data_IF_355918599000
#
_entry.id   IF_355918599000
#
_cell.length_a   1.000
_cell.length_b   1.000
_cell.length_c   1.000
_cell.angle_alpha   90.00
_cell.angle_beta   90.00
_cell.angle_gamma   90.00
#
_symmetry.space_group_name_H-M   'P 1'
#
loop_
_entity.id
_entity.type
_entity.pdbx_description
1 polymer ?
#
# COMPACT_ATOMS: atom_id res chain seq x y z
N UNK A 1 6.75 37.48 -32.51
CA UNK A 1 6.41 36.70 -33.40
C UNK A 1 6.35 35.63 -32.00
N UNK A 2 5.62 34.33 -31.84
CA UNK A 2 5.67 33.77 -30.81
C UNK A 2 6.17 31.92 -31.58
N UNK A 3 6.86 31.76 -31.17
CA UNK A 3 7.84 30.55 -31.36
C UNK A 3 6.92 29.53 -30.47
N UNK A 4 5.76 28.64 -30.71
CA UNK A 4 5.09 27.40 -30.31
C UNK A 4 6.84 26.34 -29.71
N UNK A 5 7.12 26.16 -28.67
CA UNK A 5 7.82 24.78 -28.68
C UNK A 5 6.79 23.88 -28.81
N UNK A 6 7.23 22.87 -29.38
CA UNK A 6 7.24 21.71 -29.60
C UNK A 6 6.68 20.71 -28.67
N UNK A 7 5.74 20.57 -27.86
CA UNK A 7 5.91 19.61 -26.67
C UNK A 7 4.87 18.36 -27.82
N UNK A 8 5.80 17.34 -27.91
CA UNK A 8 5.35 15.88 -28.69
C UNK A 8 4.26 15.23 -26.73
N UNK A 9 3.11 14.81 -27.16
CA UNK A 9 2.11 14.66 -26.11
C UNK A 9 2.43 12.73 -26.70
N UNK A 10 2.83 12.15 -26.11
CA UNK A 10 3.56 11.07 -26.38
C UNK A 10 2.14 9.88 -25.64
N UNK A 11 1.55 9.14 -26.12
CA UNK A 11 0.32 8.13 -25.43
C UNK A 11 1.02 7.82 -24.39
N UNK A 12 -0.21 7.40 -23.33
CA UNK A 12 -0.03 7.27 -22.14
C UNK A 12 0.20 5.98 -21.52
N UNK A 13 0.69 5.00 -22.37
CA UNK A 13 0.94 3.42 -22.48
C UNK A 13 2.06 2.96 -22.66
N UNK A 14 3.65 4.27 -22.57
CA UNK A 14 5.09 4.22 -22.50
C UNK A 14 5.40 4.70 -21.39
N UNK A 15 4.57 4.64 -20.38
CA UNK A 15 5.56 4.97 -19.04
C UNK A 15 6.83 3.66 -18.08
N UNK A 16 7.48 3.98 -18.69
CA UNK A 16 8.46 2.99 -18.21
C UNK A 16 9.03 3.10 -16.52
N UNK A 17 8.99 2.54 -15.54
CA UNK A 17 9.27 3.16 -14.05
C UNK A 17 10.19 4.08 -13.47
N UNK A 18 11.09 4.75 -14.71
CA UNK A 18 12.13 5.37 -14.79
C UNK A 18 11.10 6.56 -14.58
N UNK A 19 10.39 6.91 -14.70
CA UNK A 19 9.62 8.56 -15.10
C UNK A 19 9.15 8.88 -13.33
N UNK A 20 8.94 7.77 -12.38
CA UNK A 20 8.67 7.93 -10.85
C UNK A 20 9.71 8.03 -10.21
N UNK A 21 11.32 7.86 -10.14
CA UNK A 21 11.81 8.48 -9.26
C UNK A 21 12.08 10.07 -9.70
N UNK A 22 12.63 10.60 -8.22
CA UNK A 22 12.94 12.17 -7.96
C UNK A 22 14.09 11.92 -8.78
N UNK A 23 13.95 12.99 -9.66
CA UNK A 23 15.58 13.39 -10.13
C UNK A 23 16.23 14.44 -8.99
N UNK A 24 16.21 14.54 -8.11
CA UNK A 24 16.92 15.58 -7.40
C UNK A 24 16.74 14.48 -5.88
N UNK A 25 17.57 14.22 -4.96
CA UNK A 25 17.71 13.70 -4.33
C UNK A 25 18.11 14.77 -2.78
N UNK A 26 17.16 15.15 -1.91
CA UNK A 26 17.05 16.13 -1.24
C UNK A 26 17.02 17.13 -1.20
N UNK A 27 16.91 17.98 -0.03
CA UNK A 27 17.70 19.33 0.33
C UNK A 27 18.95 19.10 1.04
N UNK A 28 19.38 19.61 0.88
CA UNK A 28 21.01 19.60 1.83
C UNK A 28 21.93 20.97 2.15
N UNK A 29 22.32 21.07 3.23
CA UNK A 29 23.13 21.93 4.05
C UNK A 29 24.37 22.07 3.14
N UNK A 30 25.01 23.33 2.66
CA UNK A 30 26.24 23.67 2.65
C UNK A 30 26.98 23.57 3.50
N UNK A 31 27.76 23.19 4.08
CA UNK A 31 28.68 23.35 4.97
C UNK A 31 30.20 24.02 4.49
N UNK A 32 30.80 23.79 3.16
CA UNK A 32 31.86 24.92 2.77
C UNK A 32 31.92 24.82 1.41
N UNK A 33 32.68 25.86 0.76
CA UNK A 33 32.62 25.94 -1.00
C UNK A 33 34.20 25.57 -0.87
N UNK A 34 34.87 24.67 -1.74
CA UNK A 34 35.60 24.47 -2.40
C UNK A 34 36.43 24.97 -3.41
N UNK A 35 37.26 26.31 -2.98
CA UNK A 35 37.04 27.19 -4.08
C UNK A 35 35.68 27.73 -5.20
N UNK A 36 35.59 27.62 -6.27
CA UNK A 36 34.47 28.45 -7.10
C UNK A 36 33.75 27.16 -7.90
N UNK A 37 34.00 26.42 -7.57
CA UNK A 37 33.51 24.59 -8.41
C UNK A 37 32.80 24.07 -7.83
N UNK A 38 33.50 23.35 -6.68
CA UNK A 38 32.63 22.82 -5.57
C UNK A 38 32.62 22.62 -4.73
N UNK A 39 31.51 22.27 -3.89
CA UNK A 39 30.89 22.51 -2.71
C UNK A 39 30.76 21.04 -1.86
N UNK A 40 31.17 21.53 -0.34
CA UNK A 40 30.70 20.19 0.14
C UNK A 40 29.39 20.26 1.03
N UNK A 41 28.51 19.08 1.32
CA UNK A 41 27.00 19.03 1.46
C UNK A 41 27.49 17.99 2.72
N UNK A 42 26.42 18.52 3.82
CA UNK A 42 25.73 17.26 4.76
C UNK A 42 25.42 16.46 4.60
N UNK A 43 25.77 14.75 4.70
CA UNK A 43 24.86 14.08 4.57
C UNK A 43 24.15 13.48 5.73
N UNK A 44 23.10 13.20 5.54
CA UNK A 44 22.30 11.95 7.21
C UNK A 44 21.61 10.89 6.56
N UNK A 45 21.82 9.78 7.69
CA UNK A 45 21.16 8.42 7.06
C UNK A 45 21.89 8.08 6.27
N UNK A 46 21.64 7.44 4.90
CA UNK A 46 21.72 5.96 4.05
C UNK A 46 22.81 6.82 3.31
N UNK A 47 23.20 8.27 3.12
CA UNK A 47 24.44 8.97 2.44
C UNK A 47 25.57 9.51 3.66
N UNK A 48 25.34 8.58 4.55
CA UNK A 48 26.51 9.19 5.82
C UNK A 48 28.22 8.65 4.45
N UNK A 49 28.09 7.55 3.96
CA UNK A 49 29.20 6.84 3.41
C UNK A 49 29.65 7.14 2.03
N UNK A 50 28.56 8.38 1.87
CA UNK A 50 29.29 8.82 0.32
C UNK A 50 29.89 10.01 0.32
N UNK A 51 30.42 10.35 -0.79
CA UNK A 51 31.16 11.46 -1.16
C UNK A 51 30.60 12.76 -0.64
N UNK A 52 30.80 13.30 -0.13
CA UNK A 52 29.70 14.80 0.25
C UNK A 52 30.31 16.04 -0.54
N UNK A 53 31.19 15.70 -1.77
CA UNK A 53 31.56 16.99 -2.09
C UNK A 53 31.22 16.89 -3.61
N UNK A 54 30.50 18.15 -4.18
CA UNK A 54 29.93 17.76 -5.34
C UNK A 54 30.40 19.48 -6.40
N UNK A 55 30.73 19.22 -7.49
CA UNK A 55 31.07 20.75 -8.13
C UNK A 55 29.64 20.68 -8.47
N UNK A 56 29.61 22.51 -8.49
CA UNK A 56 28.34 23.48 -8.53
C UNK A 56 27.32 23.14 -10.06
N UNK A 57 27.99 22.75 -10.58
CA UNK A 57 27.44 22.18 -12.26
C UNK A 57 26.17 21.33 -11.61
N UNK A 58 26.29 20.16 -10.58
CA UNK A 58 25.18 19.32 -10.15
C UNK A 58 23.97 19.63 -9.03
N UNK A 59 24.54 20.96 -9.00
CA UNK A 59 23.79 21.70 -7.34
C UNK A 59 22.60 22.91 -8.00
N UNK A 60 21.23 22.32 -7.57
CA UNK A 60 20.15 22.93 -7.84
C UNK A 60 19.68 23.87 -6.56
N UNK A 61 19.67 25.58 -6.43
CA UNK A 61 19.03 25.92 -5.48
C UNK A 61 17.69 25.48 -4.94
N UNK A 62 17.53 24.78 -3.88
CA UNK A 62 16.50 24.27 -3.15
C UNK A 62 15.58 25.93 -3.03
N UNK A 63 14.21 25.37 -3.61
CA UNK A 63 12.78 26.76 -3.43
C UNK A 63 11.68 25.92 -2.02
N UNK A 64 12.06 26.76 -0.82
CA UNK A 64 11.21 26.17 -0.04
C UNK A 64 10.10 26.28 -1.14
N UNK A 65 8.61 25.35 -0.04
CA UNK A 65 7.16 25.03 -0.07
C UNK A 65 6.30 26.45 -0.15
N UNK A 66 6.61 27.46 -0.30
CA UNK A 66 6.05 28.92 -0.23
C UNK A 66 4.76 29.28 -1.00
N UNK A 67 3.78 29.20 -0.27
CA UNK A 67 2.38 29.25 -0.61
C UNK A 67 2.17 30.39 -1.78
N UNK A 68 2.99 31.62 -1.36
CA UNK A 68 3.02 32.85 -2.67
C UNK A 68 3.57 32.83 -3.92
N UNK A 69 4.85 31.78 -4.00
CA UNK A 69 5.32 31.24 -4.57
C UNK A 69 4.92 30.35 -5.44
N UNK A 70 4.36 29.47 -5.20
CA UNK A 70 4.04 27.92 -5.22
C UNK A 70 2.36 27.83 -4.99
N UNK A 71 1.04 28.07 -5.49
CA UNK A 71 -0.10 28.77 -4.86
C UNK A 71 -0.83 27.31 -5.28
N UNK A 72 -0.46 26.32 -6.30
CA UNK A 72 -0.93 25.30 -6.67
C UNK A 72 -0.18 24.01 -6.09
N UNK A 73 1.12 24.14 -5.19
CA UNK A 73 1.34 23.01 -4.51
C UNK A 73 0.72 23.30 -2.90
N UNK A 74 -0.18 22.08 -3.38
CA UNK A 74 -0.25 21.60 -1.94
C UNK A 74 0.98 20.46 -1.44
N UNK A 75 1.32 20.50 -0.26
CA UNK A 75 1.55 19.27 0.91
C UNK A 75 0.86 18.33 0.17
N UNK A 76 0.80 16.95 -0.55
CA UNK A 76 0.86 16.14 -0.86
C UNK A 76 -0.23 15.24 0.47
N UNK A 77 -1.14 15.66 0.70
CA UNK A 77 -1.97 14.77 1.79
C UNK A 77 -1.53 13.08 1.40
N UNK A 78 -1.02 12.87 1.60
CA UNK A 78 -0.74 11.02 1.60
C UNK A 78 -2.37 10.29 1.58
N UNK A 79 -3.21 10.79 0.64
CA UNK A 79 -4.63 9.81 0.57
C UNK A 79 -4.46 8.34 0.42
N UNK A 80 -4.08 8.10 1.70
CA UNK A 80 -3.66 6.68 2.11
C UNK A 80 -5.07 5.93 0.81
N UNK A 81 -5.43 5.27 0.13
CA UNK A 81 -5.98 4.30 -1.02
C UNK A 81 -7.14 3.85 0.36
N UNK A 82 -8.21 4.43 0.26
CA UNK A 82 -9.23 3.28 0.87
C UNK A 82 -8.88 1.95 1.20
N UNK A 83 -8.17 1.69 2.69
CA UNK A 83 -8.67 -0.07 2.55
C UNK A 83 -10.05 -0.26 2.15
N UNK A 84 -9.91 -1.11 1.49
CA UNK A 84 -11.20 -1.95 0.94
C UNK A 84 -11.51 -2.73 2.19
N UNK A 85 -12.58 -2.30 2.91
CA UNK A 85 -13.49 -2.23 3.81
C UNK A 85 -13.56 -4.09 3.64
N UNK A 86 -12.90 -4.85 4.49
CA UNK A 86 -13.22 -6.48 4.26
C UNK A 86 -14.74 -6.88 4.20
N UNK A 87 -15.40 -6.74 3.47
CA UNK A 87 -16.51 -7.16 3.10
C UNK A 87 -16.86 -8.28 4.67
N UNK A 88 -17.52 -7.98 5.29
CA UNK A 88 -18.33 -8.74 6.49
C UNK A 88 -18.62 -10.63 5.75
N UNK A 89 -17.36 -11.34 6.54
CA UNK A 89 -17.67 -12.38 6.53
C UNK A 89 -18.97 -13.35 5.89
N UNK A 90 -20.03 -12.86 5.05
CA UNK A 90 -21.35 -13.85 5.15
C UNK A 90 -21.06 -15.44 4.81
N UNK A 91 -21.68 -16.44 6.15
CA UNK A 91 -21.89 -17.75 5.95
C UNK A 91 -22.90 -17.96 4.92
N UNK A 92 -22.47 -19.46 4.14
CA UNK A 92 -23.55 -19.84 2.86
C UNK A 92 -23.53 -21.50 3.55
N UNK A 93 -22.37 -21.94 3.94
CA UNK A 93 -22.79 -23.39 3.92
C UNK A 93 -21.81 -24.15 4.67
N UNK A 94 -22.00 -24.71 5.83
CA UNK A 94 -20.72 -25.99 6.55
C UNK A 94 -20.92 -26.83 5.93
N UNK A 95 -19.28 -27.48 5.36
CA UNK A 95 -19.36 -28.90 4.40
C UNK A 95 -18.78 -29.26 5.45
N UNK A 96 -18.03 -29.72 6.73
CA UNK A 96 -17.67 -30.76 7.17
C UNK A 96 -17.66 -30.26 8.64
N UNK A 97 -17.73 -31.41 9.86
CA UNK A 97 -17.18 -31.14 11.22
C UNK A 97 -16.30 -32.07 11.44
N UNK A 98 -15.31 -31.26 12.30
CA UNK A 98 -14.04 -32.00 12.94
C UNK A 98 -14.40 -31.87 14.52
N UNK A 99 -13.68 -32.97 15.60
CA UNK A 99 -13.60 -32.94 16.86
C UNK A 99 -11.68 -32.45 17.40
N UNK A 100 -11.80 -31.30 17.95
CA UNK A 100 -10.02 -31.26 18.59
C UNK A 100 -10.05 -32.55 19.10
N UNK A 101 -8.70 -32.91 19.15
CA UNK A 101 -8.13 -33.91 20.26
C UNK A 101 -8.15 -33.24 21.34
N UNK A 102 -8.76 -33.54 22.60
CA UNK A 102 -8.20 -32.91 23.94
C UNK A 102 -9.24 -32.09 23.81
N UNK A 103 -10.18 -31.20 23.29
CA UNK A 103 -11.29 -30.51 23.66
C UNK A 103 -12.47 -30.91 23.21
N UNK A 104 -13.55 -30.48 24.11
CA UNK A 104 -15.10 -31.07 23.86
C UNK A 104 -15.61 -30.41 22.64
N UNK A 105 -14.92 -29.23 22.17
CA UNK A 105 -14.93 -28.49 21.06
C UNK A 105 -15.25 -29.02 19.77
N UNK A 106 -16.11 -28.80 19.38
CA UNK A 106 -16.56 -28.87 17.58
C UNK A 106 -15.86 -27.68 16.29
N UNK A 107 -14.97 -27.88 15.73
CA UNK A 107 -14.48 -27.28 14.63
C UNK A 107 -15.13 -27.31 13.42
N UNK A 108 -16.00 -26.47 12.52
CA UNK A 108 -17.01 -26.99 11.37
C UNK A 108 -16.06 -26.05 9.76
N UNK A 109 -16.05 -26.65 8.99
CA UNK A 109 -15.60 -26.40 7.72
C UNK A 109 -16.38 -25.34 7.00
N UNK A 110 -16.29 -24.25 7.26
CA UNK A 110 -17.73 -23.09 6.25
C UNK A 110 -16.86 -22.33 4.92
N UNK A 111 -18.09 -22.65 4.40
CA UNK A 111 -18.11 -21.93 3.08
C UNK A 111 -18.55 -20.24 3.41
N UNK A 112 -17.60 -19.27 2.33
CA UNK A 112 -18.61 -18.16 2.86
C UNK A 112 -19.12 -18.01 1.08
N UNK A 113 -20.16 -16.78 1.24
CA UNK A 113 -21.16 -16.66 -0.17
C UNK A 113 -20.60 -15.59 -1.24
N UNK A 114 -19.25 -14.85 -0.59
CA UNK A 114 -18.17 -14.05 -1.50
C UNK A 114 -17.37 -14.95 -2.16
N UNK A 115 -16.82 -15.71 -3.33
CA UNK A 115 -16.07 -16.45 -3.73
C UNK A 115 -14.53 -16.23 -3.08
N UNK A 116 -14.62 -14.83 -2.92
CA UNK A 116 -13.39 -14.06 -2.90
C UNK A 116 -12.52 -14.93 -1.13
N UNK A 117 -13.30 -15.53 -0.28
CA UNK A 117 -12.87 -15.58 1.21
C UNK A 117 -12.93 -17.57 0.75
N UNK A 118 -11.68 -17.93 0.98
CA UNK A 118 -11.60 -19.35 0.95
C UNK A 118 -12.05 -19.59 2.20
N UNK A 119 -12.65 -20.90 2.14
CA UNK A 119 -13.16 -22.18 3.04
C UNK A 119 -11.99 -22.29 4.35
N UNK A 120 -12.54 -22.16 5.62
CA UNK A 120 -12.32 -21.83 6.88
C UNK A 120 -12.47 -22.95 8.22
N UNK A 121 -11.57 -23.21 8.69
CA UNK A 121 -12.16 -24.17 10.21
C UNK A 121 -12.85 -23.18 11.09
N UNK A 122 -14.06 -22.72 11.44
CA UNK A 122 -14.19 -21.98 12.65
C UNK A 122 -15.00 -22.87 13.84
N UNK A 123 -14.77 -22.60 15.08
CA UNK A 123 -15.65 -22.68 16.14
C UNK A 123 -17.02 -22.07 15.89
N UNK A 124 -18.15 -23.11 16.58
CA UNK A 124 -19.79 -22.52 16.55
C UNK A 124 -19.91 -21.28 17.31
N UNK A 125 -18.77 -20.98 18.02
CA UNK A 125 -19.17 -19.83 18.78
C UNK A 125 -18.49 -18.76 18.43
N UNK A 126 -17.59 -18.57 17.59
CA UNK A 126 -16.85 -17.74 16.63
C UNK A 126 -17.90 -17.07 15.52
N UNK A 127 -18.71 -18.26 14.80
CA UNK A 127 -19.58 -17.75 13.91
C UNK A 127 -20.82 -16.79 13.88
N UNK A 128 -20.63 -15.59 13.81
CA UNK A 128 -21.76 -14.70 13.67
C UNK A 128 -22.93 -15.09 12.83
N UNK A 129 -24.07 -15.15 13.10
CA UNK A 129 -25.41 -15.63 12.43
C UNK A 129 -25.38 -17.08 11.62
N UNK A 130 -24.77 -18.60 12.54
CA UNK A 130 -24.93 -19.56 11.98
C UNK A 130 -25.73 -20.49 12.31
N UNK A 131 -26.45 -20.18 12.76
CA UNK A 131 -27.81 -20.82 13.68
C UNK A 131 -28.86 -22.02 12.12
N UNK A 132 -29.07 -21.10 11.22
CA UNK A 132 -29.64 -21.52 10.37
C UNK A 132 -29.04 -22.03 9.44
N UNK A 133 -27.62 -22.25 8.79
CA UNK A 133 -27.06 -22.99 7.95
C UNK A 133 -26.82 -24.59 8.64
N UNK A 134 -26.11 -23.70 10.13
CA UNK A 134 -25.85 -24.93 10.90
C UNK A 134 -26.94 -26.26 11.18
N UNK A 135 -28.25 -25.52 11.40
CA UNK A 135 -29.26 -26.52 11.67
C UNK A 135 -29.76 -27.53 10.16
N UNK A 136 -29.61 -26.58 8.96
CA UNK A 136 -29.73 -27.47 8.03
C UNK A 136 -28.29 -28.73 7.58
N UNK A 137 -27.33 -28.09 8.17
CA UNK A 137 -25.99 -29.12 8.13
C UNK A 137 -26.36 -30.53 8.94
N UNK A 138 -26.98 -30.30 10.26
CA UNK A 138 -26.88 -31.49 11.37
C UNK A 138 -28.41 -32.18 10.50
N UNK A 139 -29.58 -31.81 9.90
CA UNK A 139 -30.44 -32.49 9.88
C UNK A 139 -29.79 -32.77 8.64
N UNK A 140 -29.00 -32.73 7.77
CA UNK A 140 -29.10 -33.52 6.60
C UNK A 140 -27.97 -34.78 7.11
N UNK A 141 -27.35 -34.96 8.13
CA UNK A 141 -26.37 -35.79 8.93
C UNK A 141 -27.46 -36.99 9.22
N UNK A 142 -28.58 -36.58 9.92
CA UNK A 142 -29.14 -37.38 10.86
C UNK A 142 -29.51 -38.69 9.51
N UNK A 143 -29.34 -40.17 10.27
CA UNK A 143 -29.71 -41.10 9.74
C UNK A 143 -31.23 -40.45 9.29
N UNK A 144 -31.55 -41.14 7.81
CA UNK A 144 -33.21 -41.11 7.68
C UNK A 144 -33.87 -42.76 8.37
N UNK A 145 -34.75 -42.24 9.11
CA UNK A 145 -35.38 -43.48 10.00
C UNK A 145 -36.06 -44.69 9.05
#
# INVERSE_FOLDING_TARGET
MLEKGWNPILPADTLSPKRLKDYYVGPFFIIALHGTNAVQVEFSGELENKNPTFPVILINPYQPADKEVFPLRNPNSLTVPPVEQIEDKKIKKFIKERRLRGKNQREYLIRYRNPVHEDEWLEASETPDSDKPLRRFRHKRRPQA
#
